data_IF_523099218047
#
_entry.id   IF_523099218047
#
_cell.length_a   1.000
_cell.length_b   1.000
_cell.length_c   1.000
_cell.angle_alpha   90.00
_cell.angle_beta   90.00
_cell.angle_gamma   90.00
#
_symmetry.space_group_name_H-M   'P 1'
#
loop_
_entity.id
_entity.type
_entity.pdbx_description
1 polymer ?
#
# COMPACT_ATOMS: atom_id res chain seq x y z
N UNK A 1 3.83 -37.29 -6.09
CA UNK A 1 4.79 -37.25 -6.99
C UNK A 1 4.12 -35.32 -6.93
N UNK A 2 5.45 -34.42 -7.08
CA UNK A 2 6.09 -33.31 -6.82
C UNK A 2 4.91 -32.42 -6.09
N UNK A 3 5.59 -32.63 -4.42
CA UNK A 3 5.38 -31.60 -3.64
C UNK A 3 6.02 -30.41 -4.06
N UNK A 4 5.42 -29.35 -4.54
CA UNK A 4 6.17 -27.87 -4.77
C UNK A 4 6.51 -27.02 -3.57
N UNK A 5 7.89 -27.55 -3.07
CA UNK A 5 8.85 -26.56 -2.23
C UNK A 5 8.45 -25.18 -2.46
N UNK A 6 7.66 -24.12 -1.66
CA UNK A 6 7.17 -23.36 -1.94
C UNK A 6 8.42 -22.19 -1.06
N UNK A 7 9.69 -21.74 -1.66
CA UNK A 7 10.75 -21.49 -1.21
C UNK A 7 9.76 -20.44 0.21
N UNK A 8 10.76 -20.76 0.92
CA UNK A 8 10.33 -20.06 2.38
C UNK A 8 10.36 -18.48 2.52
N UNK A 9 9.64 -18.05 1.51
CA UNK A 9 10.49 -16.09 1.41
C UNK A 9 10.19 -15.60 3.11
N UNK A 10 11.35 -14.98 3.02
CA UNK A 10 12.18 -14.17 4.08
C UNK A 10 11.17 -13.17 4.22
N UNK A 11 10.46 -13.38 5.27
CA UNK A 11 9.43 -11.93 5.17
C UNK A 11 9.84 -10.98 6.39
N UNK A 12 10.17 -9.84 5.37
CA UNK A 12 11.01 -8.96 6.17
C UNK A 12 10.38 -7.81 7.03
N UNK A 13 8.63 -7.86 6.60
CA UNK A 13 7.74 -6.95 7.22
C UNK A 13 6.55 -7.45 7.53
N UNK A 14 6.06 -7.30 8.43
CA UNK A 14 5.20 -7.86 9.47
C UNK A 14 3.83 -8.27 8.57
N UNK A 15 3.96 -7.82 7.22
CA UNK A 15 2.40 -7.52 6.30
C UNK A 15 2.59 -8.22 5.10
N UNK A 16 1.62 -8.79 4.88
CA UNK A 16 1.56 -9.45 3.30
C UNK A 16 1.81 -8.73 2.21
N UNK A 17 1.86 -7.27 2.01
CA UNK A 17 2.03 -6.31 0.96
C UNK A 17 3.47 -6.31 0.45
N UNK A 18 3.05 -6.95 -1.19
CA UNK A 18 4.19 -6.23 -1.98
C UNK A 18 5.25 -5.85 -2.14
N UNK A 19 4.71 -4.09 -1.55
CA UNK A 19 5.45 -3.34 -1.59
C UNK A 19 4.83 -2.08 -0.77
N UNK A 20 5.74 -1.66 -0.19
CA UNK A 20 6.05 0.26 0.73
C UNK A 20 6.75 1.01 -0.34
N UNK A 21 6.29 2.11 -0.76
CA UNK A 21 6.98 2.93 -1.23
C UNK A 21 7.28 4.14 -0.60
N UNK A 22 8.36 4.78 -0.20
CA UNK A 22 8.50 6.24 0.43
C UNK A 22 9.17 7.65 -0.82
N UNK A 23 8.30 8.01 -0.99
CA UNK A 23 8.17 9.18 -1.49
C UNK A 23 8.88 10.94 -1.20
N UNK A 24 9.86 11.07 -1.09
CA UNK A 24 10.52 12.42 -0.89
C UNK A 24 10.74 13.27 -1.76
N UNK A 25 10.29 14.56 -1.46
CA UNK A 25 10.84 15.47 -2.54
C UNK A 25 11.04 16.68 -1.69
N UNK A 26 12.60 17.35 -1.24
CA UNK A 26 12.71 18.38 -0.24
C UNK A 26 12.44 19.65 -0.91
N UNK A 27 12.26 20.26 -2.73
CA UNK A 27 11.85 21.28 -2.73
C UNK A 27 10.39 21.36 -2.62
N UNK A 28 9.53 21.06 -3.53
CA UNK A 28 7.84 20.85 -2.88
C UNK A 28 7.43 20.79 -1.19
N UNK A 29 8.21 20.15 -0.72
CA UNK A 29 8.04 19.25 0.73
C UNK A 29 7.50 18.09 0.63
N UNK A 30 7.52 17.72 -0.24
CA UNK A 30 6.31 16.05 -0.46
C UNK A 30 7.21 14.84 0.46
N UNK A 31 6.15 14.62 1.38
CA UNK A 31 6.52 13.51 2.30
C UNK A 31 5.25 12.48 1.72
N UNK A 32 5.33 11.23 0.89
CA UNK A 32 4.50 10.54 0.87
C UNK A 32 4.45 9.00 1.28
N UNK A 33 3.85 8.02 1.45
CA UNK A 33 3.78 6.79 1.25
C UNK A 33 2.67 6.19 0.47
N UNK A 34 3.47 4.93 -0.24
CA UNK A 34 2.66 4.29 -1.25
C UNK A 34 3.00 2.66 -0.88
N UNK A 35 1.39 2.30 -0.44
CA UNK A 35 1.10 0.98 0.02
C UNK A 35 0.58 -0.01 -1.43
N UNK A 36 1.16 -1.12 -1.48
CA UNK A 36 0.91 -1.98 -2.28
C UNK A 36 0.54 -3.40 -1.95
N UNK A 37 -1.05 -3.47 -1.71
CA UNK A 37 -0.92 -5.01 -1.20
C UNK A 37 -1.09 -6.19 -1.77
N UNK A 38 -1.63 -5.91 -3.33
CA UNK A 38 -1.52 -7.21 -3.86
C UNK A 38 -1.45 -6.19 -5.40
N UNK A 39 -1.28 -7.24 -6.29
CA UNK A 39 -1.08 -6.71 -8.10
C UNK A 39 -1.91 -8.36 -8.32
N UNK A 40 -1.95 -9.23 -7.37
CA UNK A 40 -2.41 -10.49 -8.70
C UNK A 40 -3.47 -10.57 -9.44
N UNK A 41 -4.56 -10.29 -8.80
CA UNK A 41 -5.66 -9.47 -10.29
C UNK A 41 -5.58 -8.51 -11.24
N UNK A 42 -4.80 -8.10 -11.37
CA UNK A 42 -4.38 -6.91 -11.79
C UNK A 42 -3.33 -5.75 -11.45
N UNK A 43 -3.13 -4.34 -12.36
CA UNK A 43 -2.67 -3.08 -11.42
C UNK A 43 -3.09 -2.81 -10.23
N UNK A 44 -2.41 -1.88 -9.13
CA UNK A 44 -2.95 -1.66 -7.95
C UNK A 44 -3.94 -0.63 -8.22
N UNK A 45 -4.97 -0.83 -7.80
CA UNK A 45 -6.08 0.80 -8.06
C UNK A 45 -6.36 0.99 -6.49
N UNK A 46 -6.06 2.67 -6.11
CA UNK A 46 -6.22 3.24 -5.23
C UNK A 46 -6.30 4.72 -4.90
N UNK A 47 -7.10 5.32 -4.59
CA UNK A 47 -7.12 6.72 -4.51
C UNK A 47 -5.42 7.40 -3.23
N UNK A 48 -5.09 8.40 -3.74
CA UNK A 48 -4.35 8.78 -2.68
C UNK A 48 -5.23 9.60 -1.18
N UNK A 49 -4.96 9.87 -0.08
CA UNK A 49 -5.08 10.80 0.73
C UNK A 49 -3.93 12.08 1.43
N UNK A 50 -4.51 12.95 1.13
CA UNK A 50 -3.69 14.22 2.38
C UNK A 50 -4.01 14.56 3.08
N UNK A 51 -3.52 14.04 4.04
CA UNK A 51 -3.95 14.32 5.66
C UNK A 51 -2.55 14.59 6.71
N UNK A 52 -2.93 15.36 7.92
CA UNK A 52 -1.84 15.44 8.60
C UNK A 52 -1.57 14.53 9.86
N UNK A 53 -0.98 13.54 9.36
CA UNK A 53 -0.62 12.79 10.24
C UNK A 53 0.31 13.46 11.39
N UNK A 54 0.11 12.77 13.13
CA UNK A 54 0.35 13.35 14.19
C UNK A 54 2.70 12.36 13.61
N UNK A 55 2.30 11.52 12.95
CA UNK A 55 3.80 10.61 12.85
C UNK A 55 3.38 10.29 11.79
N UNK A 56 5.07 9.83 11.18
CA UNK A 56 4.98 8.71 10.00
C UNK A 56 4.65 7.19 10.22
N UNK A 57 4.55 6.97 11.56
CA UNK A 57 4.02 5.84 11.73
C UNK A 57 2.68 5.22 11.62
N UNK A 58 1.97 6.71 11.91
CA UNK A 58 0.67 6.24 11.48
C UNK A 58 0.02 6.61 10.56
N UNK A 59 1.12 7.42 9.38
CA UNK A 59 0.94 7.15 7.64
C UNK A 59 1.14 5.89 7.68
N UNK A 60 1.97 5.42 7.82
CA UNK A 60 2.49 3.96 7.27
C UNK A 60 1.15 3.16 7.73
N UNK A 61 -0.02 2.85 8.88
CA UNK A 61 -0.33 1.97 9.45
C UNK A 61 -1.47 2.42 8.68
N UNK A 62 -1.79 3.35 8.42
CA UNK A 62 -3.11 4.08 7.29
C UNK A 62 -3.03 3.55 6.11
N UNK A 63 -1.72 3.64 5.52
CA UNK A 63 -1.40 3.36 3.95
C UNK A 63 -1.59 2.05 4.00
N UNK A 64 -0.94 0.90 4.66
CA UNK A 64 -1.20 0.06 4.68
C UNK A 64 -2.55 -0.69 4.91
N UNK A 65 -3.09 -0.86 6.17
CA UNK A 65 -4.91 -0.92 6.60
C UNK A 65 -5.93 -0.61 4.86
N UNK A 66 -5.36 0.73 4.83
CA UNK A 66 -6.46 0.89 3.29
C UNK A 66 -6.04 0.45 2.09
N UNK A 67 -4.54 0.16 1.65
CA UNK A 67 -4.02 -0.91 0.08
C UNK A 67 -4.57 -2.03 0.50
N UNK A 68 -4.67 -3.00 1.33
CA UNK A 68 -5.22 -3.49 2.08
C UNK A 68 -7.01 -4.26 1.71
N UNK A 69 -7.63 -2.77 2.27
CA UNK A 69 -9.22 -2.56 1.90
C UNK A 69 -9.50 -2.49 0.55
N UNK A 70 -8.84 -1.87 0.11
CA UNK A 70 -8.48 -1.78 -1.84
C UNK A 70 -8.50 -3.05 -2.58
N UNK A 71 -7.56 -3.70 -1.95
CA UNK A 71 -7.63 -5.16 -2.60
C UNK A 71 -8.88 -6.25 -2.47
N UNK A 72 -9.14 -6.21 -1.60
CA UNK A 72 -10.69 -7.22 -1.02
C UNK A 72 -11.94 -6.33 -1.62
N UNK A 73 -11.71 -4.79 -1.34
CA UNK A 73 -12.78 -4.07 -2.20
C UNK A 73 -12.95 -3.86 -4.17
N UNK A 74 -11.94 -4.12 -4.88
CA UNK A 74 -11.88 -4.01 -5.89
C UNK A 74 -12.08 -5.98 -6.72
N UNK A 75 -11.56 -6.69 -6.06
CA UNK A 75 -12.31 -8.82 -5.83
C UNK A 75 -13.31 -8.33 -5.56
N UNK A 76 -13.60 -7.81 -4.84
CA UNK A 76 -15.29 -8.55 -4.41
C UNK A 76 -16.30 -7.79 -5.54
N UNK A 77 -15.89 -6.53 -6.33
CA UNK A 77 -16.66 -5.92 -7.07
C UNK A 77 -16.34 -6.51 -8.21
N UNK A 78 -15.31 -7.58 -8.37
CA UNK A 78 -15.38 -8.37 -10.01
C UNK A 78 -14.15 -7.13 -10.83
N UNK A 79 -13.56 -6.18 -10.19
CA UNK A 79 -12.55 -5.56 -11.28
C UNK A 79 -11.60 -6.54 -11.23
N UNK A 80 -10.73 -6.48 -12.67
CA UNK A 80 -9.26 -7.03 -12.84
C UNK A 80 -8.21 -6.02 -11.98
N UNK A 81 -8.45 -5.26 -10.96
CA UNK A 81 -7.23 -4.67 -9.98
C UNK A 81 -7.18 -5.19 -9.02
N UNK A 82 -5.94 -5.16 -8.68
CA UNK A 82 -5.29 -5.24 -7.43
C UNK A 82 -5.52 -4.46 -6.20
N UNK A 83 -4.98 -4.28 -4.96
CA UNK A 83 -5.22 -3.20 -3.59
C UNK A 83 -3.83 -2.34 -3.70
N UNK A 84 -3.90 -0.40 -3.65
CA UNK A 84 -3.24 0.03 -3.54
C UNK A 84 -3.51 1.07 -2.68
N UNK A 85 -2.72 2.00 -2.36
CA UNK A 85 -2.92 3.45 -1.80
C UNK A 85 -2.05 4.45 -1.62
N UNK A 86 -1.99 5.70 -1.45
CA UNK A 86 -1.19 6.32 -1.54
C UNK A 86 -1.55 7.37 -0.46
N UNK A 87 -0.91 7.75 0.49
CA UNK A 87 -0.92 8.88 1.21
C UNK A 87 0.10 10.02 1.23
N UNK A 88 -0.61 11.06 1.55
CA UNK A 88 0.48 12.53 1.93
C UNK A 88 0.43 13.11 3.00
N UNK A 89 1.76 13.07 4.18
CA UNK A 89 1.51 13.55 4.83
C UNK A 89 1.74 15.63 5.24
N UNK A 90 0.60 16.04 5.65
CA UNK A 90 0.71 17.28 5.70
C UNK A 90 -0.78 17.74 5.63
N UNK A 91 -0.91 18.99 5.72
CA UNK A 91 -2.01 19.91 5.91
C UNK A 91 -2.78 20.25 4.30
N UNK A 92 -3.98 19.91 4.51
CA UNK A 92 -4.80 19.99 2.89
C UNK A 92 -5.27 21.47 3.19
N UNK A 93 -5.46 22.56 3.96
CA UNK A 93 -6.16 23.83 3.91
C UNK A 93 -4.98 24.79 3.58
#
# INVERSE_FOLDING_TARGET
MAEHDTPSRVRIFAHDHEQVVYCHDPLSGLRAIIGIYSTALGPALGGTRFYPYAAEDAALADVLALSQGMAYKTALAGLDHGGGKAVIIGDPE
#
